data_IF_729236404301
#
_entry.id   IF_729236404301
#
_cell.length_a   1.000
_cell.length_b   1.000
_cell.length_c   1.000
_cell.angle_alpha   90.00
_cell.angle_beta   90.00
_cell.angle_gamma   90.00
#
_symmetry.space_group_name_H-M   'P 1'
#
loop_
_entity.id
_entity.type
_entity.pdbx_description
1 polymer ?
#
# COMPACT_ATOMS: atom_id res chain seq x y z
N UNK A 1 5.46 -9.22 -41.20
CA UNK A 1 6.21 -7.60 -40.93
C UNK A 1 5.05 -7.22 -40.06
N UNK A 2 5.18 -5.95 -38.96
CA UNK A 2 4.76 -4.99 -38.49
C UNK A 2 3.91 -3.87 -39.27
N UNK A 3 2.93 -3.31 -39.77
CA UNK A 3 2.38 -1.95 -40.28
C UNK A 3 3.96 -0.88 -40.03
N UNK A 4 4.23 -0.90 -38.92
CA UNK A 4 4.61 -0.13 -38.29
C UNK A 4 6.74 0.17 -38.86
N UNK A 5 6.66 -1.51 -38.56
CA UNK A 5 8.20 -1.74 -39.02
C UNK A 5 8.51 -1.28 -40.47
N UNK A 6 7.33 -1.62 -41.36
CA UNK A 6 7.51 -1.33 -42.74
C UNK A 6 6.80 -0.30 -43.20
N UNK A 7 6.43 0.39 -42.55
CA UNK A 7 6.08 1.89 -42.57
C UNK A 7 7.61 2.72 -42.56
N UNK A 8 8.22 2.35 -41.32
CA UNK A 8 9.32 2.99 -40.61
C UNK A 8 10.49 2.31 -42.14
N UNK A 9 10.83 1.03 -42.57
CA UNK A 9 11.71 0.44 -43.69
C UNK A 9 11.00 1.34 -44.86
N UNK A 10 9.64 0.96 -45.29
CA UNK A 10 9.29 2.66 -46.61
C UNK A 10 9.38 3.50 -46.58
N UNK A 11 10.47 4.29 -45.46
CA UNK A 11 9.58 6.17 -45.12
C UNK A 11 8.47 6.74 -45.06
N UNK A 12 7.66 5.94 -44.91
CA UNK A 12 6.11 6.40 -44.82
C UNK A 12 5.22 6.25 -44.04
N UNK A 13 3.92 6.42 -43.93
CA UNK A 13 3.19 5.79 -42.62
C UNK A 13 2.27 4.87 -42.59
N UNK A 14 2.49 4.40 -41.20
CA UNK A 14 1.51 3.03 -40.70
C UNK A 14 -0.09 3.31 -41.41
N UNK A 15 -0.42 4.66 -41.88
CA UNK A 15 -1.67 4.57 -42.31
C UNK A 15 -1.73 4.01 -44.44
N UNK A 16 -1.01 4.96 -44.59
CA UNK A 16 -0.45 4.35 -45.95
C UNK A 16 -0.22 3.17 -46.57
N UNK A 17 0.56 2.69 -45.67
CA UNK A 17 1.03 0.77 -45.60
C UNK A 17 -0.65 0.40 -45.39
N UNK A 18 -1.06 0.31 -44.24
CA UNK A 18 -2.56 -0.26 -44.48
C UNK A 18 -3.50 -0.34 -45.12
N UNK A 19 -3.48 1.36 -45.81
CA UNK A 19 -4.44 1.55 -47.45
C UNK A 19 -3.80 0.72 -48.63
N UNK A 20 -2.34 0.84 -48.47
CA UNK A 20 -1.66 -0.04 -49.68
C UNK A 20 -2.27 -1.43 -49.60
N UNK A 21 -1.96 -1.96 -48.03
CA UNK A 21 -2.11 -3.65 -48.43
C UNK A 21 -3.98 -3.49 -48.63
N UNK A 22 -4.75 -3.21 -48.24
CA UNK A 22 -6.39 -3.09 -48.55
C UNK A 22 -6.48 -3.08 -50.08
N UNK A 23 -5.82 -2.27 -50.65
CA UNK A 23 -5.82 -2.14 -52.31
C UNK A 23 -5.44 -3.40 -52.83
N UNK A 24 -4.29 -3.38 -52.12
CA UNK A 24 -3.68 -4.82 -53.03
C UNK A 24 -4.38 -6.57 -52.27
N UNK A 25 -5.43 -5.94 -51.54
CA UNK A 25 -5.50 -7.55 -50.73
C UNK A 25 -5.53 -8.42 -50.29
N UNK A 26 -4.20 -7.40 -49.71
CA UNK A 26 -3.37 -8.40 -48.39
C UNK A 26 -3.67 -7.97 -46.85
N UNK A 27 -4.18 -9.07 -45.87
CA UNK A 27 -4.69 -8.24 -44.35
C UNK A 27 -3.61 -8.01 -44.17
N UNK A 28 -4.51 -6.93 -43.26
CA UNK A 28 -3.57 -5.93 -42.42
C UNK A 28 -3.31 -6.75 -41.06
N UNK A 29 -2.20 -6.48 -40.68
CA UNK A 29 -1.32 -6.84 -39.75
C UNK A 29 -2.18 -7.05 -38.29
N UNK A 30 -2.09 -8.61 -37.94
CA UNK A 30 -3.14 -8.82 -36.94
C UNK A 30 -2.02 -9.58 -35.60
N UNK A 31 -2.06 -9.31 -34.40
CA UNK A 31 -1.52 -10.46 -33.68
C UNK A 31 -1.99 -11.63 -33.85
N UNK A 32 -2.86 -12.06 -34.29
CA UNK A 32 -3.90 -13.07 -34.35
C UNK A 32 -2.95 -13.73 -35.23
N UNK A 33 -2.97 -13.07 -36.62
CA UNK A 33 -2.40 -13.74 -37.54
C UNK A 33 -0.79 -13.95 -37.59
N UNK A 34 0.22 -13.13 -36.41
CA UNK A 34 1.36 -13.83 -36.11
C UNK A 34 1.73 -14.65 -35.37
N UNK A 35 0.42 -14.70 -34.62
CA UNK A 35 0.75 -16.29 -33.67
C UNK A 35 0.10 -17.60 -34.59
N UNK A 36 -1.32 -17.33 -35.55
CA UNK A 36 -1.69 -18.48 -36.33
C UNK A 36 -0.59 -19.70 -36.33
N UNK A 37 0.66 -19.30 -37.45
CA UNK A 37 1.46 -20.19 -38.07
C UNK A 37 2.33 -21.38 -36.98
N UNK A 38 2.43 -20.80 -35.61
CA UNK A 38 3.27 -21.06 -34.41
C UNK A 38 1.96 -22.00 -33.64
N UNK A 39 0.74 -21.94 -34.04
CA UNK A 39 -0.03 -22.19 -33.47
C UNK A 39 0.15 -24.02 -32.74
N UNK A 40 0.49 -24.74 -33.33
CA UNK A 40 1.21 -26.19 -32.76
C UNK A 40 2.19 -26.10 -31.65
N UNK A 41 2.68 -24.90 -31.63
CA UNK A 41 3.64 -24.86 -30.30
C UNK A 41 2.69 -24.19 -29.29
N UNK A 42 1.74 -23.78 -29.71
CA UNK A 42 0.93 -23.17 -28.30
C UNK A 42 0.60 -24.22 -27.20
N UNK A 43 0.23 -25.76 -27.21
CA UNK A 43 0.04 -26.89 -25.73
C UNK A 43 1.37 -27.40 -25.80
N UNK A 44 2.86 -27.20 -26.22
CA UNK A 44 4.59 -27.67 -25.95
C UNK A 44 4.84 -26.56 -25.83
N UNK A 45 5.17 -25.89 -25.86
CA UNK A 45 5.99 -24.44 -25.70
C UNK A 45 5.64 -23.15 -24.50
N UNK A 46 6.76 -22.73 -24.44
CA UNK A 46 5.80 -22.06 -23.01
C UNK A 46 5.79 -20.74 -23.72
N UNK A 47 4.85 -20.06 -23.24
CA UNK A 47 4.32 -18.53 -23.95
C UNK A 47 5.20 -17.52 -23.65
N UNK A 48 6.62 -17.54 -23.47
CA UNK A 48 7.60 -16.91 -23.72
C UNK A 48 8.84 -17.21 -25.24
N UNK A 49 8.47 -18.47 -24.87
CA UNK A 49 9.30 -19.03 -26.25
C UNK A 49 8.65 -18.47 -27.36
N UNK A 50 7.18 -18.93 -27.41
CA UNK A 50 6.07 -18.67 -28.62
C UNK A 50 6.30 -17.37 -28.89
N UNK A 51 6.29 -16.50 -28.23
CA UNK A 51 6.12 -14.97 -27.97
C UNK A 51 7.12 -14.37 -28.73
N UNK A 52 8.78 -14.95 -28.39
CA UNK A 52 10.39 -15.08 -29.46
C UNK A 52 9.75 -14.91 -30.71
N UNK A 53 9.18 -16.16 -30.69
CA UNK A 53 9.09 -16.85 -32.19
C UNK A 53 8.31 -15.86 -33.21
N UNK A 54 7.41 -15.57 -32.50
CA UNK A 54 6.06 -15.09 -33.40
C UNK A 54 6.16 -13.28 -33.07
N UNK A 55 6.95 -12.73 -32.26
CA UNK A 55 7.06 -11.34 -32.56
C UNK A 55 6.24 -10.79 -31.76
N UNK A 56 5.80 -11.20 -30.88
CA UNK A 56 4.74 -10.39 -30.55
C UNK A 56 5.00 -10.58 -28.62
N UNK A 57 3.85 -9.98 -28.10
CA UNK A 57 4.17 -10.32 -26.37
C UNK A 57 3.92 -11.18 -25.28
N UNK A 58 4.46 -12.09 -24.78
CA UNK A 58 4.06 -12.61 -24.18
C UNK A 58 2.39 -12.85 -23.64
N UNK A 59 1.82 -11.42 -23.33
CA UNK A 59 0.68 -11.46 -23.00
C UNK A 59 -0.52 -11.55 -23.87
N UNK A 60 -0.04 -11.27 -25.26
CA UNK A 60 -0.69 -11.55 -26.40
C UNK A 60 -0.98 -13.18 -26.66
N UNK A 61 0.50 -13.33 -26.58
CA UNK A 61 0.07 -14.83 -26.58
C UNK A 61 -0.44 -15.87 -25.69
N UNK A 62 -0.80 -15.39 -24.61
CA UNK A 62 -1.47 -15.66 -23.51
C UNK A 62 -2.62 -15.45 -23.87
N UNK A 63 -3.40 -14.54 -24.41
CA UNK A 63 -4.48 -14.28 -24.48
C UNK A 63 -5.22 -14.92 -25.89
N UNK A 64 -4.42 -15.29 -26.78
CA UNK A 64 -4.72 -16.14 -28.00
C UNK A 64 -4.86 -17.64 -27.74
N UNK A 65 -4.33 -17.84 -26.25
CA UNK A 65 -3.99 -19.31 -25.82
C UNK A 65 -5.24 -19.82 -25.44
N UNK A 66 -5.50 -18.19 -24.45
CA UNK A 66 -7.25 -18.56 -23.55
C UNK A 66 -8.53 -18.70 -24.66
N UNK A 67 -8.37 -17.60 -25.29
CA UNK A 67 -9.35 -17.68 -26.41
C UNK A 67 -9.46 -19.00 -27.47
N UNK A 68 -8.16 -20.04 -27.13
CA UNK A 68 -8.48 -21.50 -28.26
C UNK A 68 -8.72 -21.96 -27.11
N UNK A 69 -8.69 -22.28 -25.81
CA UNK A 69 -8.71 -23.18 -24.90
C UNK A 69 -7.51 -23.84 -24.47
N UNK A 70 -6.25 -23.50 -25.00
CA UNK A 70 -5.38 -24.19 -25.43
C UNK A 70 -4.62 -24.02 -23.98
N UNK A 71 -4.51 -24.42 -22.75
CA UNK A 71 -3.46 -24.67 -21.55
C UNK A 71 -2.25 -24.27 -21.91
N UNK A 72 -1.56 -23.31 -21.58
CA UNK A 72 -0.02 -23.41 -21.73
C UNK A 72 0.44 -24.23 -20.68
N UNK A 73 1.51 -24.86 -21.23
CA UNK A 73 2.30 -25.53 -20.64
C UNK A 73 2.96 -24.64 -18.93
N UNK A 74 2.74 -25.30 -17.88
CA UNK A 74 3.21 -24.67 -16.72
C UNK A 74 4.69 -23.99 -17.01
N UNK A 75 4.54 -23.03 -16.68
CA UNK A 75 6.60 -22.85 -17.07
C UNK A 75 7.36 -23.65 -15.29
N UNK A 76 8.65 -23.68 -15.86
CA UNK A 76 9.24 -23.79 -14.50
C UNK A 76 8.82 -23.32 -13.48
N UNK A 77 8.87 -23.50 -11.96
CA UNK A 77 8.16 -23.11 -11.30
C UNK A 77 8.87 -22.00 -10.80
N UNK A 78 8.03 -20.71 -10.28
CA UNK A 78 8.81 -19.51 -10.47
C UNK A 78 9.83 -19.34 -9.59
N UNK A 79 10.48 -18.83 -10.39
CA UNK A 79 11.89 -18.34 -9.22
C UNK A 79 11.83 -18.15 -7.92
N UNK A 80 12.93 -19.48 -7.09
CA UNK A 80 12.68 -19.24 -5.65
C UNK A 80 12.16 -18.06 -4.86
N UNK A 81 11.07 -18.10 -3.83
CA UNK A 81 10.47 -16.85 -3.69
C UNK A 81 12.11 -16.21 -3.06
N UNK A 82 12.23 -14.73 -2.97
CA UNK A 82 13.68 -14.33 -2.13
C UNK A 82 13.09 -14.53 -0.58
N UNK A 83 14.23 -15.18 -0.40
CA UNK A 83 14.06 -15.53 1.34
C UNK A 83 14.45 -14.38 2.34
N UNK A 84 15.41 -13.73 1.56
CA UNK A 84 16.01 -12.51 1.92
C UNK A 84 15.70 -11.36 0.97
N UNK A 85 15.93 -9.66 1.94
CA UNK A 85 15.81 -9.07 1.13
C UNK A 85 17.22 -8.44 0.41
N UNK A 86 17.30 -7.79 -1.10
CA UNK A 86 19.01 -7.57 -1.49
C UNK A 86 19.31 -6.55 -0.57
N UNK A 87 21.18 -6.19 -0.47
CA UNK A 87 21.37 -5.39 0.76
C UNK A 87 20.72 -3.67 1.01
N UNK A 88 20.62 -3.61 -0.35
CA UNK A 88 19.93 -1.73 0.30
C UNK A 88 18.38 -1.55 -0.42
N UNK A 89 17.79 -2.59 0.14
CA UNK A 89 15.96 -2.36 -0.45
C UNK A 89 15.80 -2.01 1.06
N UNK A 90 14.65 -0.86 1.01
CA UNK A 90 14.43 -0.37 1.75
C UNK A 90 13.12 -0.51 2.83
N UNK A 91 12.52 -1.78 2.76
CA UNK A 91 11.98 -2.62 3.47
C UNK A 91 13.15 -3.37 4.46
N UNK A 92 14.53 -3.44 4.14
CA UNK A 92 14.93 -4.44 5.06
C UNK A 92 15.32 -4.09 6.58
N UNK A 93 15.25 -3.22 7.00
CA UNK A 93 15.46 -2.71 8.38
C UNK A 93 14.26 -2.70 9.11
N UNK A 94 12.78 -2.96 8.09
CA UNK A 94 11.39 -3.26 8.81
C UNK A 94 11.24 -4.52 8.98
N UNK A 95 12.16 -5.40 8.45
CA UNK A 95 11.91 -6.59 8.07
C UNK A 95 11.14 -7.70 8.92
N UNK A 96 11.31 -7.09 10.38
CA UNK A 96 10.79 -7.28 11.55
C UNK A 96 9.39 -7.36 11.79
N UNK A 97 8.44 -5.91 11.25
CA UNK A 97 7.62 -5.53 11.00
C UNK A 97 6.30 -6.53 10.37
N UNK A 98 6.73 -7.09 8.90
CA UNK A 98 6.01 -7.87 8.01
C UNK A 98 5.00 -8.94 8.92
N UNK A 99 4.00 -8.98 8.68
CA UNK A 99 3.11 -10.28 9.49
C UNK A 99 2.73 -9.63 10.61
N UNK A 100 3.80 -8.53 11.82
CA UNK A 100 3.24 -8.15 12.98
C UNK A 100 2.36 -6.73 12.79
N UNK A 101 2.77 -5.83 12.07
CA UNK A 101 1.98 -4.66 11.67
C UNK A 101 1.24 -4.31 10.20
N UNK A 102 0.29 -3.76 10.01
CA UNK A 102 -0.59 -3.89 8.90
C UNK A 102 0.13 -3.47 7.47
N UNK A 103 0.44 -3.84 6.49
CA UNK A 103 1.17 -3.67 5.23
C UNK A 103 1.32 -1.99 5.20
N UNK A 104 0.21 -1.46 5.54
CA UNK A 104 0.03 0.23 5.18
C UNK A 104 0.90 1.12 6.08
N UNK A 105 1.06 0.65 7.38
CA UNK A 105 1.74 1.57 8.63
C UNK A 105 3.12 1.47 8.42
N UNK A 106 4.32 0.16 7.57
CA UNK A 106 5.02 -0.19 6.97
C UNK A 106 5.26 0.41 5.74
N UNK A 107 4.21 0.48 4.54
CA UNK A 107 4.66 1.13 3.07
C UNK A 107 5.26 2.63 4.25
N UNK A 108 4.06 3.33 5.11
CA UNK A 108 4.47 4.64 4.96
C UNK A 108 5.64 5.17 5.86
N UNK A 109 6.36 3.86 6.57
CA UNK A 109 7.06 4.50 7.23
C UNK A 109 8.54 3.92 6.34
N UNK A 110 8.40 3.17 5.85
CA UNK A 110 9.39 2.87 4.65
C UNK A 110 9.43 3.59 3.61
N UNK A 111 8.63 4.32 3.22
CA UNK A 111 8.62 5.13 1.94
C UNK A 111 8.27 4.27 0.72
N UNK A 112 7.67 3.06 0.50
CA UNK A 112 7.05 1.97 -0.43
C UNK A 112 5.84 2.17 -0.70
N UNK A 113 5.41 1.59 -1.61
CA UNK A 113 4.30 1.57 -2.18
C UNK A 113 3.92 0.02 -1.63
N UNK A 114 2.03 0.02 -0.76
CA UNK A 114 1.74 -1.10 -0.39
C UNK A 114 1.65 -2.24 -1.11
N UNK A 115 1.83 -2.63 -2.32
CA UNK A 115 1.45 -3.45 -2.91
C UNK A 115 3.50 -4.15 -2.84
N UNK A 116 4.60 -3.61 -2.92
CA UNK A 116 5.46 -3.65 -2.54
C UNK A 116 6.08 -4.31 -1.27
N UNK A 117 5.28 -4.19 -0.07
CA UNK A 117 5.02 -4.19 0.99
C UNK A 117 4.24 -5.78 1.35
N UNK A 118 3.28 -5.71 0.74
CA UNK A 118 2.38 -7.08 0.31
C UNK A 118 3.33 -8.03 -0.60
N UNK A 119 3.93 -7.62 -1.46
CA UNK A 119 4.74 -9.30 -2.06
C UNK A 119 5.93 -9.29 -1.34
N UNK A 120 6.57 -8.76 -0.67
CA UNK A 120 7.67 -9.16 -0.40
C UNK A 120 7.67 -9.97 1.47
N UNK A 121 6.16 -9.33 2.04
CA UNK A 121 5.45 -10.20 2.86
C UNK A 121 5.03 -11.86 2.56
N UNK A 122 4.39 -11.66 1.43
CA UNK A 122 4.12 -13.25 0.80
C UNK A 122 5.16 -14.06 0.79
N UNK A 123 6.21 -13.04 -0.23
CA UNK A 123 7.28 -13.76 -1.01
C UNK A 123 8.15 -14.71 0.72
N UNK A 124 8.34 -13.93 1.90
CA UNK A 124 8.57 -14.24 2.97
C UNK A 124 7.31 -15.61 3.61
N UNK A 125 6.54 -15.42 3.22
CA UNK A 125 5.74 -16.30 3.79
C UNK A 125 4.89 -15.95 4.68
N UNK A 126 4.80 -15.15 5.41
CA UNK A 126 4.01 -14.10 6.64
C UNK A 126 2.93 -13.79 6.08
N UNK A 127 1.77 -14.21 7.27
CA UNK A 127 0.42 -13.67 7.05
C UNK A 127 0.24 -12.09 7.18
N UNK A 128 -0.65 -11.95 6.92
CA UNK A 128 -1.12 -9.88 6.84
C UNK A 128 -1.58 -10.02 8.52
N UNK A 129 -1.24 -8.95 8.84
CA UNK A 129 -1.33 -8.60 10.43
C UNK A 129 -3.08 -7.72 10.38
N UNK A 130 -3.64 -8.21 11.64
CA UNK A 130 -5.02 -7.06 11.50
C UNK A 130 -4.52 -5.85 11.60
N UNK A 131 -5.54 -5.18 10.83
CA UNK A 131 -5.15 -3.28 10.72
C UNK A 131 -5.97 -3.19 12.66
N UNK A 132 -5.15 -1.93 12.96
CA UNK A 132 -5.59 -1.41 14.32
C UNK A 132 -6.29 -0.66 13.95
N UNK A 133 -7.66 -0.59 14.76
CA UNK A 133 -8.33 0.49 14.89
C UNK A 133 -7.80 1.95 14.65
N UNK A 134 -8.01 2.55 13.77
CA UNK A 134 -7.92 3.85 13.52
C UNK A 134 -8.18 5.20 14.50
N UNK A 135 -7.12 5.50 14.90
CA UNK A 135 -8.23 6.79 16.39
C UNK A 135 -8.89 7.36 15.80
N UNK A 136 -9.99 6.83 16.93
CA UNK A 136 -10.74 7.68 17.03
C UNK A 136 -11.16 9.20 16.10
N UNK A 137 -11.79 9.27 15.25
CA UNK A 137 -11.64 10.33 14.44
C UNK A 137 -12.64 11.71 15.32
N UNK A 138 -11.45 12.89 15.87
CA UNK A 138 -12.20 13.86 17.11
C UNK A 138 -13.39 14.21 16.31
N UNK A 139 -14.19 14.09 17.07
CA UNK A 139 -15.81 14.65 16.91
C UNK A 139 -15.77 16.54 16.61
N UNK A 140 -15.32 17.33 14.97
CA UNK A 140 -15.55 17.97 14.61
C UNK A 140 -17.01 19.19 15.26
N UNK A 141 -16.56 19.65 16.02
CA UNK A 141 -17.60 20.81 16.82
C UNK A 141 -17.46 22.31 16.15
N UNK A 142 -18.64 22.48 15.83
CA UNK A 142 -18.75 24.07 15.16
C UNK A 142 -19.36 25.10 16.16
N UNK A 143 -17.99 26.03 16.09
CA UNK A 143 -17.95 27.29 16.60
C UNK A 143 -19.41 27.79 16.54
N UNK A 144 -19.67 28.38 17.59
CA UNK A 144 -21.48 29.40 17.34
C UNK A 144 -20.60 30.77 18.13
N UNK A 145 -20.80 31.28 17.19
CA UNK A 145 -20.89 33.11 17.18
C UNK A 145 -22.12 33.67 17.95
N UNK A 146 -22.29 33.85 18.71
CA UNK A 146 -22.88 34.95 19.92
C UNK A 146 -22.50 35.22 21.40
N UNK A 147 -23.74 35.23 22.63
CA UNK A 147 -23.43 34.76 24.12
C UNK A 147 -22.43 33.83 24.63
N UNK A 148 -22.20 32.66 23.64
CA UNK A 148 -21.53 31.33 23.87
C UNK A 148 -19.89 31.57 24.39
N UNK A 149 -19.15 30.47 24.43
CA UNK A 149 -17.06 30.42 24.31
C UNK A 149 -17.34 31.07 23.04
N UNK A 150 -17.93 30.30 21.92
CA UNK A 150 -17.64 30.54 20.61
C UNK A 150 -16.36 30.08 20.25
N UNK A 151 -16.04 28.90 20.75
CA UNK A 151 -14.60 28.31 20.96
C UNK A 151 -14.92 26.70 21.18
N UNK A 152 -15.76 25.83 20.48
CA UNK A 152 -16.46 24.91 20.95
C UNK A 152 -15.41 23.65 20.30
N UNK A 153 -14.78 24.31 18.94
CA UNK A 153 -14.38 23.51 17.99
C UNK A 153 -13.16 23.25 18.73
N UNK A 154 -12.37 23.75 19.51
CA UNK A 154 -11.12 23.66 20.48
C UNK A 154 -11.36 22.28 21.78
N UNK A 155 -12.77 21.95 21.62
CA UNK A 155 -13.23 20.91 23.16
C UNK A 155 -12.52 19.69 22.04
N UNK A 156 -11.98 19.01 22.93
CA UNK A 156 -11.15 17.42 22.06
C UNK A 156 -9.83 17.64 21.38
N UNK A 157 -9.48 18.79 21.54
CA UNK A 157 -8.32 19.04 20.96
C UNK A 157 -7.39 19.67 21.92
N UNK A 158 -7.87 20.30 22.99
CA UNK A 158 -6.54 20.64 24.27
C UNK A 158 -7.47 20.37 25.35
N UNK A 159 -6.95 20.69 26.42
CA UNK A 159 -7.42 20.14 27.86
C UNK A 159 -8.15 21.92 28.28
N UNK A 160 -9.01 21.85 28.81
CA UNK A 160 -10.64 22.70 29.23
C UNK A 160 -9.51 24.00 29.79
N UNK A 161 -8.47 23.53 30.71
CA UNK A 161 -7.75 24.59 31.53
C UNK A 161 -6.68 25.41 30.27
N UNK A 162 -6.03 24.70 29.12
CA UNK A 162 -5.40 25.29 28.52
C UNK A 162 -6.64 26.26 27.06
N UNK A 163 -7.67 25.98 27.35
CA UNK A 163 -8.95 26.98 26.35
C UNK A 163 -9.25 27.83 27.31
N UNK A 164 -9.32 27.62 28.58
CA UNK A 164 -9.60 28.97 29.72
C UNK A 164 -8.56 30.13 29.16
N UNK A 165 -7.39 29.62 29.35
CA UNK A 165 -5.92 30.66 29.29
C UNK A 165 -6.42 31.37 27.63
N UNK A 166 -6.31 30.30 26.98
CA UNK A 166 -6.14 30.57 25.44
C UNK A 166 -7.15 31.33 25.20
N UNK A 167 -8.61 31.45 25.87
CA UNK A 167 -9.52 32.34 25.38
C UNK A 167 -10.12 33.40 26.62
N UNK A 168 -9.47 33.34 27.73
CA UNK A 168 -9.73 34.26 28.68
C UNK A 168 -11.07 34.15 29.47
N UNK A 169 -11.65 32.81 29.49
CA UNK A 169 -12.67 32.64 29.94
C UNK A 169 -12.48 31.84 31.26
N UNK A 170 -13.42 31.55 32.36
CA UNK A 170 -12.96 30.85 33.73
C UNK A 170 -13.83 29.45 32.94
N UNK A 171 -12.17 28.96 33.57
CA UNK A 171 -11.98 27.30 33.63
C UNK A 171 -13.36 26.23 33.85
N UNK A 172 -14.43 26.84 34.71
CA UNK A 172 -15.77 26.02 35.37
C UNK A 172 -16.47 26.37 33.85
N UNK A 173 -16.82 27.54 33.26
CA UNK A 173 -17.52 27.96 32.37
C UNK A 173 -17.30 27.32 30.55
N UNK A 174 -15.85 26.95 30.94
CA UNK A 174 -15.65 25.49 29.83
C UNK A 174 -15.91 24.59 30.53
N UNK A 175 -16.04 23.83 31.37
CA UNK A 175 -16.54 22.57 31.82
C UNK A 175 -17.85 22.24 31.36
N UNK A 176 -18.90 23.31 32.00
CA UNK A 176 -20.14 23.67 32.22
C UNK A 176 -20.86 22.91 30.45
N UNK A 177 -20.05 24.06 29.66
CA UNK A 177 -20.27 24.47 28.27
C UNK A 177 -20.10 22.97 28.24
N UNK A 178 -18.91 22.13 28.14
CA UNK A 178 -18.35 21.05 27.46
C UNK A 178 -19.70 19.76 27.98
N UNK A 179 -19.76 19.67 29.15
CA UNK A 179 -21.09 18.95 29.93
C UNK A 179 -22.13 19.08 28.89
N UNK A 180 -22.33 20.63 28.76
CA UNK A 180 -23.91 20.86 27.98
C UNK A 180 -24.07 20.25 26.64
N UNK A 181 -22.92 20.50 25.56
CA UNK A 181 -22.85 19.79 24.47
C UNK A 181 -22.87 18.53 24.56
N UNK A 182 -22.33 17.73 25.19
CA UNK A 182 -22.07 16.05 25.53
C UNK A 182 -20.42 15.98 24.87
N UNK A 183 -19.92 16.97 25.15
CA UNK A 183 -18.35 16.72 24.13
C UNK A 183 -17.88 16.37 24.99
N UNK A 184 -16.86 15.10 24.65
CA UNK A 184 -15.64 14.17 25.32
C UNK A 184 -14.64 15.03 25.82
N UNK A 185 -14.24 15.08 26.66
CA UNK A 185 -13.22 15.65 27.92
C UNK A 185 -12.09 15.45 26.62
N UNK A 186 -10.83 16.38 26.76
CA UNK A 186 -9.59 16.06 25.85
C UNK A 186 -8.76 15.17 26.73
N UNK A 187 -9.24 13.94 26.43
CA UNK A 187 -8.19 12.88 26.93
C UNK A 187 -6.09 12.65 26.51
N UNK A 188 -5.28 12.64 27.22
CA UNK A 188 -3.83 12.66 26.26
C UNK A 188 -3.89 11.09 26.70
N UNK A 189 -3.87 10.37 25.04
CA UNK A 189 -3.69 9.23 24.93
C UNK A 189 -2.57 9.22 24.93
N UNK A 190 -1.35 8.07 25.02
CA UNK A 190 0.12 7.79 24.18
C UNK A 190 -0.45 7.22 23.11
N UNK A 191 0.53 7.84 22.07
CA UNK A 191 1.15 7.21 20.34
C UNK A 191 1.07 5.84 21.18
N UNK A 192 2.12 5.27 21.61
CA UNK A 192 2.72 4.11 22.03
C UNK A 192 1.17 3.32 22.41
N UNK A 193 0.32 3.77 23.00
CA UNK A 193 -0.75 2.60 23.30
C UNK A 193 -1.31 1.84 22.33
N UNK A 194 -1.81 2.60 21.11
CA UNK A 194 -1.92 1.78 19.84
C UNK A 194 -1.07 0.36 19.85
N UNK A 195 0.35 0.14 19.92
CA UNK A 195 1.41 -0.19 19.99
C UNK A 195 1.67 -1.21 20.85
N UNK A 196 1.05 -1.29 22.02
CA UNK A 196 1.15 -1.75 23.27
C UNK A 196 1.45 -3.37 23.04
N UNK A 197 0.77 -3.85 22.02
CA UNK A 197 0.74 -5.22 21.66
C UNK A 197 2.56 -5.77 21.00
N UNK A 198 3.20 -4.20 20.91
CA UNK A 198 4.15 -4.79 19.90
C UNK A 198 5.77 -4.92 20.88
N UNK A 199 5.13 -3.97 22.36
CA UNK A 199 6.22 -4.02 23.03
C UNK A 199 6.74 -5.48 23.64
N UNK A 200 8.18 -5.62 23.41
CA UNK A 200 8.85 -7.00 23.45
C UNK A 200 9.28 -7.67 22.56
N UNK A 201 7.91 -7.53 21.70
CA UNK A 201 7.98 -8.39 20.28
C UNK A 201 9.28 -7.46 18.91
N UNK A 202 9.11 -5.85 19.18
CA UNK A 202 10.35 -5.16 18.15
C UNK A 202 10.97 -4.56 19.08
N UNK A 203 12.36 -3.81 18.56
CA UNK A 203 13.45 -3.26 19.11
C UNK A 203 12.24 -1.93 19.70
N UNK A 204 12.91 -1.41 20.61
CA UNK A 204 12.19 0.04 20.93
C UNK A 204 12.40 1.37 20.26
N UNK A 205 13.27 0.83 19.53
CA UNK A 205 13.95 2.31 17.91
C UNK A 205 12.80 2.47 17.03
N UNK A 206 12.42 0.69 16.63
CA UNK A 206 11.24 0.27 15.44
C UNK A 206 9.78 0.72 16.13
N UNK A 207 9.78 0.84 17.38
CA UNK A 207 8.20 1.02 17.73
C UNK A 207 8.29 2.31 18.25
N UNK A 208 9.64 3.35 18.26
CA UNK A 208 9.24 4.52 18.14
C UNK A 208 9.29 5.13 16.82
N UNK A 209 9.42 4.39 15.61
CA UNK A 209 9.28 4.89 14.62
C UNK A 209 8.05 5.18 13.85
N UNK A 210 7.20 3.66 14.70
CA UNK A 210 6.06 3.38 14.36
C UNK A 210 5.13 4.79 14.56
N UNK A 211 5.44 4.49 16.18
CA UNK A 211 4.55 5.82 16.73
C UNK A 211 4.90 7.35 16.77
N UNK A 212 5.78 7.38 16.00
CA UNK A 212 6.73 8.95 15.99
C UNK A 212 6.89 9.53 17.33
N UNK A 213 7.42 8.68 18.01
CA UNK A 213 8.09 8.95 19.46
C UNK A 213 9.56 9.18 19.55
N UNK A 214 10.23 9.51 20.64
CA UNK A 214 11.35 9.89 20.84
C UNK A 214 11.49 8.05 21.45
N UNK A 215 13.11 7.81 20.87
CA UNK A 215 13.33 6.43 21.57
C UNK A 215 13.52 5.94 23.02
N UNK A 216 13.69 6.71 23.23
CA UNK A 216 13.95 6.92 25.09
C UNK A 216 12.44 6.51 25.75
N UNK A 217 11.65 7.31 25.34
CA UNK A 217 9.90 7.31 25.59
C UNK A 217 9.45 5.79 25.25
N UNK A 218 9.97 5.42 23.99
CA UNK A 218 9.59 3.60 23.75
C UNK A 218 10.54 2.79 24.50
N UNK A 219 11.43 2.82 24.74
CA UNK A 219 12.37 2.31 25.72
C UNK A 219 11.32 2.10 27.01
N UNK A 220 11.40 3.82 27.76
CA UNK A 220 10.46 3.61 29.24
C UNK A 220 9.15 2.37 28.90
N UNK A 221 8.14 2.95 27.85
CA UNK A 221 6.72 2.06 27.53
C UNK A 221 6.77 1.16 27.92
N UNK A 222 7.98 0.35 27.15
CA UNK A 222 8.66 -0.89 26.97
C UNK A 222 8.65 -1.33 28.47
N UNK A 223 9.40 -1.10 29.07
CA UNK A 223 9.82 -1.40 30.40
C UNK A 223 8.23 -1.63 31.40
N UNK A 224 7.57 -0.49 31.21
CA UNK A 224 6.20 -0.62 31.79
C UNK A 224 5.12 -1.52 31.07
N UNK A 225 5.06 -1.76 30.16
CA UNK A 225 4.35 -2.90 29.70
C UNK A 225 5.03 -4.03 30.23
N UNK A 226 6.01 -4.52 30.05
CA UNK A 226 6.92 -5.77 30.78
C UNK A 226 6.57 -5.91 32.00
N UNK A 227 6.58 -5.13 32.65
CA UNK A 227 6.43 -4.75 34.45
C UNK A 227 5.61 -5.36 34.82
N UNK A 228 4.04 -4.79 33.80
CA UNK A 228 2.70 -5.04 33.88
C UNK A 228 2.46 -6.74 33.81
N UNK A 229 3.13 -6.83 32.64
CA UNK A 229 2.88 -8.67 32.13
C UNK A 229 3.20 -9.50 33.31
N UNK A 230 4.22 -8.83 33.91
CA UNK A 230 4.98 -10.71 35.18
C UNK A 230 3.99 -10.28 36.64
N UNK A 231 2.68 -9.06 36.41
CA UNK A 231 2.12 -9.45 37.80
C UNK A 231 0.58 -9.83 37.63
N UNK A 232 0.28 -10.42 36.46
CA UNK A 232 -0.75 -10.98 36.36
C UNK A 232 -0.02 -12.63 35.61
#
# INVERSE_FOLDING_TARGET
>A
MKDEDLAQLAGTTKSRIRYRRQLFGYPAWSVDKAIEPYRHLLGIESTRTVARLCGVSAYSVGQYRKRLGIKAKPGPEGAPKPRRFPANHPLRPYKTLLGLVHDDEVSNLAGVSRTTVRNWREALGREPAKALPKEPAQQRIKNYVGPWLGYESLFGTMSAAKISRAVGVPFAIVEQRQKFLGAVPYQRVSKLARYQHLAGLISSALLAKLAGVSASRATEFSRQVQAGQRLD
#
